data_IF_448542140378
#
_entry.id   IF_448542140378
#
_cell.length_a   1.000
_cell.length_b   1.000
_cell.length_c   1.000
_cell.angle_alpha   90.00
_cell.angle_beta   90.00
_cell.angle_gamma   90.00
#
_symmetry.space_group_name_H-M   'P 1'
#
loop_
_entity.id
_entity.type
_entity.pdbx_description
1 polymer ?
#
# COMPACT_ATOMS: atom_id res chain seq x y z
N UNK A 1 -12.19 11.66 23.90
CA UNK A 1 -13.25 12.63 22.29
C UNK A 1 -12.50 13.23 21.79
N UNK A 2 -11.89 13.25 20.35
CA UNK A 2 -11.41 14.47 19.85
C UNK A 2 -11.95 15.68 19.60
N UNK A 3 -11.67 16.31 19.62
CA UNK A 3 -12.28 18.02 19.16
C UNK A 3 -12.36 17.50 18.07
N UNK A 4 -13.40 18.24 16.72
CA UNK A 4 -13.70 18.35 15.72
C UNK A 4 -12.52 18.88 15.19
N UNK A 5 -11.96 18.35 13.94
CA UNK A 5 -10.93 19.07 13.62
C UNK A 5 -11.31 21.05 12.55
N UNK A 6 -10.26 21.53 13.24
CA UNK A 6 -10.71 23.26 11.84
C UNK A 6 -10.87 22.99 11.20
N UNK A 7 -11.82 23.69 10.38
CA UNK A 7 -12.49 23.31 8.91
C UNK A 7 -11.71 23.92 8.23
N UNK A 8 -10.70 24.92 8.54
CA UNK A 8 -9.01 25.06 7.57
C UNK A 8 -8.49 23.79 7.56
N UNK A 9 -8.75 23.24 8.64
CA UNK A 9 -7.18 21.82 8.20
C UNK A 9 -8.13 20.52 7.43
N UNK A 10 -9.77 20.43 7.79
CA UNK A 10 -10.49 19.66 7.06
C UNK A 10 -10.16 19.94 5.56
N UNK A 11 -10.31 21.10 5.21
CA UNK A 11 -10.21 21.56 3.96
C UNK A 11 -8.75 21.25 3.31
N UNK A 12 -7.46 21.73 4.25
CA UNK A 12 -6.13 21.17 3.52
C UNK A 12 -6.13 19.52 3.48
N UNK A 13 -6.79 19.18 4.22
CA UNK A 13 -6.97 17.38 4.13
C UNK A 13 -7.70 16.89 3.08
N UNK A 14 -8.79 17.79 2.68
CA UNK A 14 -9.40 17.56 1.24
C UNK A 14 -8.96 18.04 0.37
N UNK A 15 -8.15 18.52 0.07
CA UNK A 15 -7.83 19.56 -0.91
C UNK A 15 -6.25 18.97 -1.92
N UNK A 16 -5.77 18.45 -1.16
CA UNK A 16 -4.66 18.57 -1.63
C UNK A 16 -3.64 16.98 -1.41
N UNK A 17 -2.35 16.63 -2.66
CA UNK A 17 -2.04 15.57 -2.63
C UNK A 17 -0.85 16.47 -1.39
N UNK A 18 -0.76 16.03 -0.36
CA UNK A 18 0.55 16.69 0.56
C UNK A 18 1.62 17.02 0.34
N UNK A 19 2.48 17.62 -0.28
CA UNK A 19 4.05 17.90 -0.65
C UNK A 19 4.36 18.45 0.50
N UNK A 20 5.76 18.39 0.75
CA UNK A 20 6.78 19.11 1.43
C UNK A 20 6.26 20.33 1.72
N UNK A 21 5.72 21.51 0.99
CA UNK A 21 5.38 22.76 1.14
C UNK A 21 4.05 23.29 2.14
N UNK A 22 3.25 21.61 2.07
CA UNK A 22 1.85 21.49 2.65
C UNK A 22 2.78 21.26 4.36
N UNK A 23 3.54 20.43 4.18
CA UNK A 23 3.96 19.96 6.11
C UNK A 23 4.36 20.96 6.50
N UNK A 24 5.18 21.77 5.47
CA UNK A 24 6.23 23.12 6.21
C UNK A 24 5.11 24.07 6.58
N UNK A 25 4.19 24.26 6.01
CA UNK A 25 3.18 25.20 6.30
C UNK A 25 2.64 25.03 7.63
N UNK A 26 2.05 23.43 7.52
CA UNK A 26 1.04 23.12 8.58
C UNK A 26 1.94 23.05 10.23
N UNK A 27 3.39 22.85 9.96
CA UNK A 27 4.62 23.00 10.88
C UNK A 27 5.01 24.30 11.61
N UNK A 28 4.29 25.16 10.63
CA UNK A 28 4.38 26.94 11.34
C UNK A 28 3.16 27.32 12.00
N UNK A 29 2.30 26.84 12.12
CA UNK A 29 0.82 26.82 12.40
C UNK A 29 0.76 26.06 13.57
N UNK A 30 0.50 24.61 13.67
CA UNK A 30 0.36 23.73 14.56
C UNK A 30 1.79 23.19 15.25
N UNK A 31 1.72 22.56 16.01
CA UNK A 31 2.82 21.45 16.52
C UNK A 31 2.31 19.97 16.23
N UNK A 32 3.79 19.47 15.83
CA UNK A 32 3.67 17.81 15.47
C UNK A 32 2.21 17.12 15.87
N UNK A 33 2.15 17.60 17.72
CA UNK A 33 1.42 16.58 18.59
C UNK A 33 -0.52 17.02 17.65
N UNK A 34 -0.35 18.37 17.56
CA UNK A 34 -2.03 19.28 17.11
C UNK A 34 -1.85 18.54 15.42
N UNK A 35 -1.26 18.35 14.97
CA UNK A 35 -1.29 17.87 13.36
C UNK A 35 -1.95 16.23 13.65
N UNK A 36 -1.47 15.58 14.63
CA UNK A 36 -1.57 14.06 14.38
C UNK A 36 -2.98 14.06 15.69
N UNK A 37 -3.30 15.40 16.03
CA UNK A 37 -4.39 15.05 17.03
C UNK A 37 -5.72 15.32 15.97
N UNK A 38 -5.30 16.27 15.01
CA UNK A 38 -6.35 16.78 14.14
C UNK A 38 -6.73 15.93 13.22
N UNK A 39 -5.22 14.96 12.36
CA UNK A 39 -5.60 13.68 11.69
C UNK A 39 -6.47 12.78 12.46
N UNK A 40 -6.57 12.49 13.09
CA UNK A 40 -6.79 11.23 14.00
C UNK A 40 -7.92 11.78 14.50
N UNK A 41 -8.50 13.31 14.45
CA UNK A 41 -9.99 13.75 14.86
C UNK A 41 -10.51 13.39 13.49
N UNK A 42 -10.02 13.84 12.75
CA UNK A 42 -10.34 13.52 11.10
C UNK A 42 -10.83 12.17 10.88
N UNK A 43 -10.29 11.57 11.09
CA UNK A 43 -10.93 10.20 11.18
C UNK A 43 -11.86 9.32 11.75
N UNK A 44 -11.45 10.27 12.88
CA UNK A 44 -13.01 9.40 13.87
C UNK A 44 -13.93 10.36 13.04
N UNK A 45 -14.47 11.41 12.46
CA UNK A 45 -15.27 12.37 12.12
C UNK A 45 -15.47 11.70 10.83
N UNK A 46 -14.60 11.28 9.92
CA UNK A 46 -14.85 11.07 8.30
C UNK A 46 -15.28 9.67 7.80
N UNK A 47 -15.12 8.67 8.98
CA UNK A 47 -15.64 7.39 9.01
C UNK A 47 -16.21 6.43 7.89
N UNK A 48 -16.50 7.11 6.84
CA UNK A 48 -16.55 6.48 5.59
C UNK A 48 -15.31 7.06 4.70
N UNK A 49 -14.68 8.04 4.67
CA UNK A 49 -13.90 8.08 3.83
C UNK A 49 -12.08 8.40 4.57
N UNK A 50 -11.99 7.90 5.70
CA UNK A 50 -10.94 8.00 6.15
C UNK A 50 -9.33 7.49 5.80
N UNK A 51 -9.35 6.87 4.92
CA UNK A 51 -8.64 6.71 4.11
C UNK A 51 -7.63 7.87 3.63
N UNK A 52 -8.30 9.01 3.32
CA UNK A 52 -7.60 9.73 2.74
C UNK A 52 -6.86 10.45 3.89
N UNK A 53 -7.11 10.61 5.00
CA UNK A 53 -6.66 11.06 6.21
C UNK A 53 -5.90 10.29 6.76
N UNK A 54 -5.77 8.96 6.85
CA UNK A 54 -4.90 7.94 6.99
C UNK A 54 -3.52 8.28 6.20
N UNK A 55 -3.57 8.45 4.55
CA UNK A 55 -2.32 8.90 3.77
C UNK A 55 -1.62 9.88 3.83
N UNK A 56 -2.84 10.95 4.60
CA UNK A 56 -1.73 12.22 5.50
C UNK A 56 -0.99 12.20 6.11
N UNK A 57 -1.33 11.11 7.27
CA UNK A 57 -0.55 10.57 7.95
C UNK A 57 0.58 9.79 7.60
N UNK A 58 0.36 9.06 6.83
CA UNK A 58 1.18 8.05 6.18
C UNK A 58 2.69 9.08 5.60
N UNK A 59 2.27 10.46 4.53
CA UNK A 59 2.67 11.39 4.21
C UNK A 59 3.82 11.94 5.09
N UNK A 60 3.36 12.59 6.35
CA UNK A 60 3.74 12.97 7.71
C UNK A 60 5.13 12.04 7.86
N UNK A 61 4.73 10.38 7.68
CA UNK A 61 5.76 9.95 8.21
C UNK A 61 6.92 9.48 7.29
N UNK A 62 6.75 9.42 5.93
CA UNK A 62 7.67 9.27 4.95
C UNK A 62 8.33 10.34 5.34
N UNK A 63 7.84 11.61 4.84
CA UNK A 63 8.57 12.58 5.25
C UNK A 63 9.33 12.58 5.66
N UNK A 64 9.27 12.69 7.19
CA UNK A 64 10.34 12.18 8.70
C UNK A 64 11.33 11.63 8.20
N UNK A 65 11.22 10.04 7.42
CA UNK A 65 12.13 9.45 7.35
C UNK A 65 13.15 9.59 6.32
N UNK A 66 12.49 10.19 5.18
CA UNK A 66 13.40 10.15 3.71
C UNK A 66 13.97 11.94 3.50
N UNK A 67 13.39 12.31 4.80
CA UNK A 67 13.81 14.17 4.20
C UNK A 67 14.46 14.82 4.95
N UNK A 68 15.68 14.27 5.58
CA UNK A 68 16.38 15.34 7.15
C UNK A 68 15.24 16.24 7.54
N UNK A 69 14.27 15.85 7.82
CA UNK A 69 13.00 16.13 8.77
C UNK A 69 13.70 16.21 10.20
N UNK A 70 13.26 17.63 11.05
CA UNK A 70 13.89 17.62 12.09
C UNK A 70 12.84 16.89 13.09
N UNK A 71 11.59 16.53 12.71
CA UNK A 71 10.68 15.36 13.60
C UNK A 71 9.95 14.49 13.09
N UNK A 72 10.40 13.50 13.91
CA UNK A 72 10.11 11.81 13.69
C UNK A 72 8.81 11.93 14.39
N UNK A 73 7.33 11.92 13.08
CA UNK A 73 6.37 11.37 14.00
C UNK A 73 5.75 10.10 14.29
N UNK A 74 6.81 9.25 13.71
CA UNK A 74 6.34 7.96 14.09
C UNK A 74 6.03 7.90 15.46
N UNK A 75 6.85 7.92 16.19
CA UNK A 75 6.54 7.32 18.17
C UNK A 75 4.71 8.18 18.39
N UNK A 76 4.78 9.56 17.57
CA UNK A 76 3.15 9.96 17.93
C UNK A 76 1.71 9.38 17.48
N UNK A 77 2.10 8.35 16.52
CA UNK A 77 1.00 7.67 15.44
C UNK A 77 1.71 6.18 16.00
N UNK A 78 2.29 5.80 16.44
CA UNK A 78 2.60 4.41 16.86
C UNK A 78 1.23 3.51 18.08
N UNK A 79 1.15 4.56 19.19
CA UNK A 79 -0.35 4.71 20.22
C UNK A 79 -1.30 4.80 19.81
N UNK A 80 -1.24 5.42 18.39
CA UNK A 80 -3.16 6.10 17.98
C UNK A 80 -3.87 4.65 17.86
N UNK A 81 -5.23 5.22 18.48
CA UNK A 81 -6.63 4.31 17.82
C UNK A 81 -6.71 3.84 16.18
N UNK A 82 -5.99 4.61 15.47
CA UNK A 82 -5.70 4.28 13.75
C UNK A 82 -4.96 3.05 13.86
N UNK A 83 -4.12 2.86 14.06
CA UNK A 83 -3.68 1.63 13.79
C UNK A 83 -4.20 0.42 14.50
N UNK A 84 -4.97 0.51 15.58
CA UNK A 84 -6.16 -0.56 16.04
C UNK A 84 -7.04 -0.96 15.52
N UNK A 85 -7.56 0.55 14.59
CA UNK A 85 -8.78 0.39 13.57
C UNK A 85 -8.08 -0.08 12.41
N UNK A 86 -7.23 0.05 12.24
CA UNK A 86 -6.30 -0.58 10.80
C UNK A 86 -6.28 -1.89 10.89
N UNK A 87 -6.07 -2.21 12.00
CA UNK A 87 -5.92 -3.98 12.43
C UNK A 87 -7.11 -4.66 11.67
N UNK A 88 -8.25 -4.08 12.42
CA UNK A 88 -9.73 -4.58 12.19
C UNK A 88 -9.87 -4.37 11.01
N UNK A 89 -9.62 -3.26 10.05
CA UNK A 89 -10.10 -3.10 8.75
C UNK A 89 -9.56 -4.40 7.29
N UNK A 90 -8.44 -4.52 8.07
CA UNK A 90 -7.71 -5.32 7.09
C UNK A 90 -8.25 -6.60 6.88
N UNK A 91 -8.79 -7.48 7.86
CA UNK A 91 -9.18 -8.80 8.22
C UNK A 91 -11.18 -8.28 7.51
N UNK A 92 -11.60 -7.33 7.47
CA UNK A 92 -13.20 -7.09 7.27
C UNK A 92 -13.66 -6.11 5.66
N UNK A 93 -12.62 -5.41 5.30
CA UNK A 93 -12.58 -4.59 4.40
C UNK A 93 -12.30 -5.60 2.68
N UNK A 94 -13.00 -4.96 1.60
CA UNK A 94 -12.75 -5.73 0.50
C UNK A 94 -11.11 -5.47 0.29
N UNK A 95 -10.45 -6.42 -0.24
CA UNK A 95 -9.17 -6.35 -1.70
C UNK A 95 -9.00 -4.92 -1.47
N UNK A 96 -9.39 -4.05 -2.45
CA UNK A 96 -9.08 -2.80 -2.81
C UNK A 96 -8.83 -1.58 -1.55
N UNK A 97 -9.74 -1.84 -0.29
CA UNK A 97 -9.30 -0.70 0.73
C UNK A 97 -8.05 -1.50 1.61
N UNK A 98 -8.28 -2.38 1.64
CA UNK A 98 -6.93 -3.66 2.08
C UNK A 98 -5.73 -3.37 1.56
N UNK A 99 -5.66 -3.23 0.36
CA UNK A 99 -4.30 -2.15 -0.10
C UNK A 99 -4.23 -1.01 0.41
N UNK A 100 -5.05 -0.11 0.24
CA UNK A 100 -4.47 0.97 1.11
C UNK A 100 -4.18 0.93 2.72
N UNK A 101 -5.13 0.39 3.42
CA UNK A 101 -4.58 -0.06 4.89
C UNK A 101 -3.78 -1.06 5.09
N UNK A 102 -3.24 -1.69 4.48
CA UNK A 102 -2.03 -2.84 4.12
C UNK A 102 -0.47 -1.43 4.38
N UNK A 103 -0.70 -0.23 3.29
CA UNK A 103 0.01 0.41 3.19
C UNK A 103 0.37 1.51 4.17
N UNK A 104 -1.35 2.06 4.81
CA UNK A 104 -1.03 3.13 6.13
C UNK A 104 -0.40 2.36 7.17
N UNK A 105 -1.00 0.97 7.09
CA UNK A 105 0.06 -0.01 8.16
C UNK A 105 1.31 -0.02 8.26
N UNK A 106 2.17 -0.62 7.13
CA UNK A 106 3.21 -0.22 7.34
C UNK A 106 3.74 0.35 7.16
N UNK A 107 3.46 1.78 6.53
CA UNK A 107 4.22 3.22 6.77
C UNK A 107 4.11 3.28 7.95
N UNK A 108 3.13 3.80 8.68
CA UNK A 108 2.91 3.92 9.99
C UNK A 108 3.55 3.07 11.20
N UNK A 109 3.32 2.20 10.96
CA UNK A 109 3.98 1.05 12.21
C UNK A 109 5.32 1.10 12.54
N UNK A 110 5.60 0.62 13.44
CA UNK A 110 7.25 -0.39 13.62
C UNK A 110 6.82 -1.65 13.27
N UNK A 111 7.94 -2.34 13.76
CA UNK A 111 8.47 -3.78 13.95
C UNK A 111 7.04 -4.67 14.94
N UNK A 112 6.25 -4.38 15.60
CA UNK A 112 5.54 -4.59 16.16
C UNK A 112 4.38 -5.01 15.75
N UNK A 113 3.97 -4.83 14.75
CA UNK A 113 3.00 -4.61 13.52
C UNK A 113 3.81 -5.98 12.56
N UNK A 114 4.43 -6.17 12.34
CA UNK A 114 4.97 -7.22 11.41
C UNK A 114 3.91 -8.96 11.60
N UNK A 115 3.74 -8.99 12.59
CA UNK A 115 2.88 -9.88 13.11
C UNK A 115 1.39 -10.14 12.74
N UNK A 116 1.51 -9.14 12.12
CA UNK A 116 -0.49 -8.86 11.73
C UNK A 116 -0.37 -9.09 10.35
N UNK A 117 0.94 -8.15 9.84
CA UNK A 117 1.04 -8.07 8.04
C UNK A 117 1.17 -9.38 7.91
N UNK A 118 2.24 -10.22 8.48
CA UNK A 118 2.26 -11.69 8.56
C UNK A 118 1.24 -13.09 8.41
N UNK A 119 0.08 -12.31 8.95
CA UNK A 119 -0.75 -13.10 9.22
C UNK A 119 -1.70 -12.99 8.14
N UNK A 120 -2.19 -11.58 7.42
CA UNK A 120 -2.21 -11.37 5.96
C UNK A 120 -1.85 -11.84 4.96
N UNK A 121 -0.60 -12.08 5.58
CA UNK A 121 0.45 -12.77 3.85
C UNK A 121 -0.36 -14.13 4.23
N UNK A 122 -0.40 -15.04 4.90
CA UNK A 122 -0.89 -16.35 5.25
C UNK A 122 -2.09 -16.64 5.06
N UNK A 123 -2.89 -15.46 5.18
CA UNK A 123 -4.83 -15.45 4.61
C UNK A 123 -4.30 -15.46 3.18
N UNK A 124 -3.88 -14.68 2.95
CA UNK A 124 -3.94 -14.35 1.16
C UNK A 124 -3.09 -14.60 0.50
N UNK A 125 -1.88 -15.51 0.51
CA UNK A 125 -0.58 -15.69 -0.34
C UNK A 125 -1.12 -16.89 -1.71
N UNK A 126 -2.24 -17.32 -1.18
CA UNK A 126 -2.96 -18.32 -2.51
C UNK A 126 -4.18 -17.70 -2.96
N UNK A 127 -5.12 -16.55 -2.54
CA UNK A 127 -6.24 -16.41 -2.68
C UNK A 127 -6.04 -14.95 -3.05
N UNK A 128 -5.79 -14.07 -3.24
CA UNK A 128 -5.48 -12.65 -3.49
C UNK A 128 -4.08 -11.82 -3.35
N UNK A 129 -3.77 -11.89 -5.04
CA UNK A 129 -2.95 -11.74 -5.26
C UNK A 129 -2.65 -10.55 -5.49
N UNK A 130 -4.03 -9.11 -5.59
CA UNK A 130 -3.90 -8.03 -5.52
C UNK A 130 -3.48 -7.08 -4.26
N UNK A 131 -3.22 -7.63 -2.84
CA UNK A 131 -2.75 -7.22 -2.26
C UNK A 131 -1.30 -7.47 -2.00
N UNK A 132 -0.54 -8.56 -3.14
CA UNK A 132 0.56 -9.20 -2.09
C UNK A 132 1.84 -8.23 -2.40
N UNK A 133 1.84 -7.11 -4.09
CA UNK A 133 2.30 -6.20 -3.99
C UNK A 133 2.46 -5.07 -3.21
N UNK A 134 1.63 -4.79 -2.72
CA UNK A 134 1.77 -3.86 -1.41
C UNK A 134 2.17 -4.42 0.22
N UNK A 135 1.68 -5.75 0.53
CA UNK A 135 2.20 -6.39 1.17
C UNK A 135 3.85 -6.69 1.51
N UNK A 136 4.11 -6.98 0.45
CA UNK A 136 5.48 -7.48 0.16
C UNK A 136 6.48 -6.24 0.15
N UNK A 137 5.83 -4.99 -0.29
CA UNK A 137 6.63 -3.53 0.12
C UNK A 137 6.67 -3.31 1.14
N UNK A 138 5.41 -3.46 1.93
CA UNK A 138 5.56 -3.21 3.22
C UNK A 138 6.52 -3.89 4.43
N UNK A 139 6.61 -5.50 3.85
CA UNK A 139 7.44 -6.29 4.68
C UNK A 139 8.61 -6.25 4.63
N UNK A 140 9.18 -5.99 3.20
CA UNK A 140 10.06 -5.28 2.80
C UNK A 140 11.13 -3.93 3.67
N UNK A 141 10.13 -2.85 3.66
CA UNK A 141 10.25 -1.71 4.48
C UNK A 141 10.34 -1.84 5.76
N UNK A 142 9.48 -2.87 6.37
CA UNK A 142 9.82 -2.83 8.02
C UNK A 142 10.75 -4.27 8.22
N UNK A 143 11.75 -4.72 7.53
CA UNK A 143 12.95 -5.22 7.54
C UNK A 143 12.46 -7.00 8.19
N UNK A 144 11.09 -7.55 7.29
CA UNK A 144 10.36 -8.89 8.34
C UNK A 144 11.95 -10.01 7.61
N UNK A 145 12.28 -10.53 8.81
CA UNK A 145 13.13 -11.32 8.62
C UNK A 145 13.00 -12.83 7.88
N UNK A 146 11.80 -12.81 7.49
CA UNK A 146 11.40 -13.40 6.62
C UNK A 146 10.90 -13.10 5.14
N UNK A 147 11.20 -11.92 4.56
CA UNK A 147 10.83 -11.65 3.87
C UNK A 147 11.29 -12.09 2.43
N UNK A 148 12.10 -12.43 2.33
CA UNK A 148 13.04 -13.77 1.24
C UNK A 148 12.46 -14.57 1.39
N UNK A 149 11.82 -15.30 1.88
CA UNK A 149 10.96 -16.48 1.81
C UNK A 149 9.68 -16.43 1.43
N UNK A 150 9.02 -15.61 2.09
CA UNK A 150 7.72 -15.46 1.31
C UNK A 150 8.10 -15.06 -0.27
N UNK A 151 8.90 -14.06 -0.34
CA UNK A 151 9.29 -13.48 -1.91
C UNK A 151 9.58 -14.50 -2.91
N UNK A 152 9.81 -15.10 -2.43
CA UNK A 152 10.14 -16.75 -2.99
C UNK A 152 9.13 -17.80 -3.27
N UNK A 153 8.56 -17.94 -2.44
CA UNK A 153 7.22 -18.31 -2.79
C UNK A 153 6.21 -17.75 -3.91
N UNK A 154 6.30 -16.55 -3.57
CA UNK A 154 5.11 -15.55 -4.71
C UNK A 154 5.78 -15.81 -6.24
N UNK A 155 7.41 -15.89 -6.03
CA UNK A 155 7.95 -15.63 -6.91
C UNK A 155 7.92 -17.57 -7.83
N UNK A 156 7.56 -18.49 -6.97
CA UNK A 156 7.08 -19.67 -7.93
C UNK A 156 5.77 -20.13 -7.90
N UNK A 157 5.06 -19.20 -7.50
CA UNK A 157 3.74 -19.32 -7.59
C UNK A 157 2.85 -19.80 -8.56
N UNK A 158 1.75 -20.80 -8.79
CA UNK A 158 1.46 -21.35 -10.02
C UNK A 158 1.30 -20.46 -11.31
N UNK A 159 0.62 -19.47 -10.12
CA UNK A 159 -0.89 -18.24 -10.66
C UNK A 159 0.16 -17.51 -10.80
N UNK A 160 0.50 -16.54 -12.12
CA UNK A 160 1.36 -15.57 -12.89
C UNK A 160 1.03 -14.47 -11.86
N UNK A 161 -0.19 -14.20 -11.84
CA UNK A 161 -0.13 -12.60 -11.36
C UNK A 161 0.13 -12.77 -9.88
N UNK A 162 0.39 -13.59 -9.05
CA UNK A 162 1.06 -13.48 -7.90
C UNK A 162 2.34 -13.13 -8.27
N UNK A 163 3.44 -13.95 -9.41
CA UNK A 163 4.51 -13.45 -9.67
C UNK A 163 4.45 -11.90 -10.18
N UNK A 164 3.85 -11.76 -11.37
CA UNK A 164 3.26 -10.32 -11.20
C UNK A 164 3.50 -9.04 -10.20
N UNK A 165 2.81 -9.70 -9.26
CA UNK A 165 2.89 -8.68 -8.10
C UNK A 165 4.31 -8.43 -7.24
N UNK A 166 5.04 -8.98 -7.65
CA UNK A 166 6.75 -9.09 -7.19
C UNK A 166 7.36 -8.35 -7.62
N UNK A 167 7.45 -7.49 -8.88
CA UNK A 167 7.87 -6.56 -9.71
C UNK A 167 8.37 -5.65 -9.00
N UNK A 168 7.51 -5.08 -8.42
CA UNK A 168 7.68 -3.43 -8.06
C UNK A 168 8.30 -3.36 -6.48
N UNK A 169 8.17 -4.55 -6.22
CA UNK A 169 9.03 -4.74 -4.86
C UNK A 169 10.80 -4.69 -4.91
N UNK A 170 11.07 -5.75 -5.87
CA UNK A 170 12.38 -5.85 -6.76
C UNK A 170 12.89 -4.35 -7.45
N UNK A 171 12.42 -3.71 -7.98
CA UNK A 171 12.81 -3.05 -8.95
C UNK A 171 13.76 -1.58 -8.91
N UNK A 172 12.82 -1.24 -7.24
CA UNK A 172 13.59 -0.12 -6.96
C UNK A 172 14.79 -0.68 -5.91
N UNK A 173 15.11 -1.49 -5.42
CA UNK A 173 16.26 -1.71 -5.19
C UNK A 173 17.45 -2.80 -5.95
N UNK A 174 16.99 -3.10 -7.05
CA UNK A 174 17.91 -3.59 -8.06
C UNK A 174 18.37 -2.46 -9.02
N UNK A 175 17.58 -1.56 -9.33
CA UNK A 175 18.49 -0.13 -9.51
C UNK A 175 19.25 0.22 -8.56
N UNK A 176 19.13 0.06 -7.22
CA UNK A 176 19.97 0.56 -6.45
C UNK A 176 21.61 -0.37 -6.25
N UNK A 177 21.38 -1.41 -7.12
CA UNK A 177 22.34 -2.53 -7.08
C UNK A 177 22.00 -3.28 -6.31
N UNK A 178 21.07 -3.79 -5.55
CA UNK A 178 20.99 -5.30 -4.53
C UNK A 178 20.76 -6.07 -5.36
N UNK A 179 22.55 -6.84 -5.33
CA UNK A 179 22.13 -8.11 -5.61
C UNK A 179 21.19 -9.27 -5.54
N UNK A 180 20.35 -9.70 -4.80
CA UNK A 180 19.58 -10.70 -4.71
C UNK A 180 18.15 -10.12 -5.56
N UNK A 181 18.32 -8.78 -5.22
CA UNK A 181 16.44 -7.80 -5.97
C UNK A 181 17.09 -7.82 -7.76
N UNK A 182 18.50 -7.88 -8.01
CA UNK A 182 18.66 -8.39 -9.10
C UNK A 182 18.36 -9.66 -9.91
N UNK A 183 19.08 -10.60 -8.79
CA UNK A 183 18.61 -12.01 -9.41
C UNK A 183 17.09 -12.68 -9.45
N UNK A 184 16.45 -11.76 -8.20
CA UNK A 184 15.18 -12.21 -8.72
C UNK A 184 14.23 -11.47 -9.65
N UNK A 185 14.69 -10.14 -9.77
CA UNK A 185 14.26 -9.40 -11.49
C UNK A 185 14.62 -10.18 -13.07
N UNK A 186 15.94 -10.78 -12.54
CA UNK A 186 16.55 -11.55 -13.72
C UNK A 186 15.50 -12.96 -14.22
N UNK A 187 15.23 -13.69 -12.68
CA UNK A 187 14.00 -14.78 -12.87
C UNK A 187 12.98 -14.16 -13.25
N UNK A 188 12.42 -13.12 -12.76
CA UNK A 188 10.79 -12.22 -13.89
C UNK A 188 11.26 -12.08 -15.36
N UNK A 189 12.39 -11.38 -15.55
CA UNK A 189 12.67 -11.42 -17.01
C UNK A 189 12.62 -12.51 -17.80
N UNK A 190 12.64 -14.13 -17.20
CA UNK A 190 13.20 -15.12 -17.74
C UNK A 190 11.73 -16.12 -17.21
N UNK A 191 10.33 -15.13 -16.87
CA UNK A 191 9.33 -16.37 -16.87
C UNK A 191 8.91 -16.88 -17.64
N UNK A 192 8.00 -17.99 -17.33
CA UNK A 192 7.12 -18.70 -18.41
C UNK A 192 5.88 -18.07 -18.85
N UNK A 193 5.22 -17.19 -18.32
CA UNK A 193 4.24 -15.92 -18.24
C UNK A 193 4.62 -14.85 -19.30
N UNK A 194 4.43 -14.83 -20.89
CA UNK A 194 4.92 -13.28 -21.50
C UNK A 194 4.48 -12.23 -20.97
N UNK A 195 3.40 -11.85 -19.94
CA UNK A 195 2.57 -10.62 -19.29
C UNK A 195 3.72 -10.91 -17.74
N UNK A 196 4.58 -11.73 -17.26
CA UNK A 196 5.68 -11.29 -16.23
C UNK A 196 6.81 -10.84 -16.92
N UNK A 197 7.28 -11.47 -17.92
CA UNK A 197 8.54 -10.68 -18.55
C UNK A 197 8.10 -9.62 -19.58
N UNK A 198 7.09 -9.44 -20.03
CA UNK A 198 6.68 -7.68 -20.66
C UNK A 198 6.88 -7.03 -19.35
N UNK A 199 5.81 -7.26 -18.32
CA UNK A 199 6.13 -5.97 -17.25
C UNK A 199 7.84 -6.10 -16.88
N UNK A 200 8.37 -7.19 -16.74
CA UNK A 200 9.90 -6.98 -15.61
C UNK A 200 11.23 -6.42 -16.73
N UNK A 201 10.82 -6.62 -17.91
CA UNK A 201 11.80 -5.62 -18.90
C UNK A 201 11.52 -4.52 -18.91
N UNK A 202 10.55 -3.54 -18.44
CA UNK A 202 10.09 -2.29 -18.16
C UNK A 202 9.88 -1.42 -19.49
N UNK A 203 9.77 -2.19 -20.44
CA UNK A 203 9.40 -1.80 -21.95
C UNK A 203 7.65 -1.69 -22.10
N UNK A 204 7.17 -1.19 -20.84
CA UNK A 204 5.80 -1.65 -20.69
C UNK A 204 5.07 -0.87 -19.86
N UNK A 205 5.19 0.21 -19.87
CA UNK A 205 4.71 1.75 -19.39
C UNK A 205 3.27 0.96 -19.34
N UNK A 206 2.55 0.70 -20.44
CA UNK A 206 0.92 0.36 -21.17
C UNK A 206 0.41 -0.48 -20.47
N UNK A 207 1.51 -1.49 -19.81
CA UNK A 207 0.95 -3.35 -19.03
C UNK A 207 1.09 -2.58 -17.77
N UNK A 208 1.82 -1.90 -16.96
CA UNK A 208 1.70 -1.35 -15.80
C UNK A 208 0.12 -0.05 -15.74
N UNK A 209 0.26 0.68 -16.91
CA UNK A 209 -0.85 1.47 -17.17
C UNK A 209 -1.80 0.43 -17.39
N UNK A 210 -2.35 -0.17 -18.48
CA UNK A 210 -3.10 -1.60 -18.55
C UNK A 210 -3.55 -2.25 -17.12
N UNK A 211 -2.61 -2.47 -16.03
CA UNK A 211 -2.70 -3.12 -14.80
C UNK A 211 -3.74 -2.06 -13.89
N UNK A 212 -2.60 -1.14 -13.82
CA UNK A 212 -3.40 0.19 -13.21
C UNK A 212 -5.37 0.55 -13.69
N UNK A 213 -5.05 0.58 -14.88
CA UNK A 213 -6.61 1.12 -15.90
C UNK A 213 -7.51 -0.25 -15.39
N UNK A 214 -7.17 -1.52 -15.20
CA UNK A 214 -8.02 -2.51 -14.88
C UNK A 214 -8.38 -2.27 -13.55
N UNK A 215 -7.21 -2.18 -12.49
CA UNK A 215 -7.45 -2.14 -11.17
C UNK A 215 -8.40 -0.48 -10.82
N UNK A 216 -8.95 0.47 -11.86
CA UNK A 216 -9.31 1.59 -11.91
C UNK A 216 -11.00 1.02 -12.50
N UNK A 217 -10.45 0.91 -13.58
CA UNK A 217 -12.00 0.18 -13.82
C UNK A 217 -12.78 -1.23 -13.38
N UNK A 218 -12.39 -2.09 -12.97
CA UNK A 218 -12.56 -2.94 -11.70
C UNK A 218 -13.48 -1.98 -10.13
N UNK A 219 -12.72 -0.62 -9.95
CA UNK A 219 -12.85 0.29 -8.90
C UNK A 219 -14.09 0.73 -9.40
N UNK A 220 -14.08 1.45 -10.62
CA UNK A 220 -15.28 2.54 -11.25
C UNK A 220 -16.45 1.52 -11.70
N UNK A 221 -16.71 0.03 -12.00
CA UNK A 221 -17.15 -0.53 -12.60
C UNK A 221 -17.99 -1.72 -11.09
N UNK A 222 -17.10 -1.72 -9.91
CA UNK A 222 -17.91 -2.38 -8.48
C UNK A 222 -17.96 -1.36 -7.81
N UNK A 223 -17.00 0.26 -7.87
CA UNK A 223 -17.60 0.73 -6.72
C UNK A 223 -19.44 1.61 -6.85
N UNK A 224 -20.12 1.00 -8.01
CA UNK A 224 -21.48 1.42 -8.84
C UNK A 224 -22.42 0.60 -7.78
N UNK A 225 -21.76 -0.81 -7.08
CA UNK A 225 -22.24 -2.17 -6.39
C UNK A 225 -21.29 -1.87 -5.04
N UNK A 226 -21.55 -1.10 -4.04
CA UNK A 226 -20.93 -1.02 -2.55
C UNK A 226 -21.23 -2.17 -1.79
N UNK A 227 -21.51 -3.19 -2.40
CA UNK A 227 -21.74 -4.18 -1.37
C UNK A 227 -21.37 -5.32 -2.00
N UNK A 228 -20.19 -6.52 -1.29
CA UNK A 228 -20.19 -8.16 -1.43
C UNK A 228 -19.34 -8.54 -2.30
N UNK A 229 -18.69 -8.08 -3.63
CA UNK A 229 -17.89 -9.07 -4.57
C UNK A 229 -16.64 -8.70 -4.58
N UNK A 230 -16.08 -9.64 -4.00
CA UNK A 230 -14.60 -10.18 -3.42
C UNK A 230 -14.48 -10.66 -5.59
N UNK A 231 -13.77 -10.08 -6.15
CA UNK A 231 -13.22 -10.71 -7.36
C UNK A 231 -12.68 -11.95 -7.26
N UNK A 232 -12.97 -13.00 -7.67
CA UNK A 232 -11.97 -14.07 -7.65
C UNK A 232 -10.83 -14.15 -8.94
N UNK A 233 -9.34 -14.79 -8.17
CA UNK A 233 -8.43 -14.66 -9.05
C UNK A 233 -9.11 -14.83 -10.50
N UNK A 234 -9.42 -16.32 -10.41
CA UNK A 234 -10.09 -16.80 -12.00
C UNK A 234 -10.83 -15.73 -13.13
N UNK A 235 -11.94 -14.81 -11.81
CA UNK A 235 -12.60 -14.30 -12.64
C UNK A 235 -11.41 -12.42 -13.55
N UNK A 236 -10.45 -12.94 -12.90
CA UNK A 236 -9.14 -11.30 -13.42
C UNK A 236 -8.42 -12.16 -14.23
N UNK A 237 -7.81 -13.34 -13.72
CA UNK A 237 -7.00 -14.01 -15.26
C UNK A 237 -7.68 -14.21 -15.94
N UNK A 238 -8.86 -14.74 -16.22
CA UNK A 238 -9.64 -15.28 -17.80
C UNK A 238 -9.50 -13.50 -18.31
N UNK A 239 -10.39 -12.21 -17.34
CA UNK A 239 -10.17 -11.16 -18.28
C UNK A 239 -8.85 -10.95 -18.75
N UNK A 240 -7.85 -10.79 -18.36
CA UNK A 240 -6.33 -10.39 -19.15
C UNK A 240 -6.28 -11.29 -19.53
N UNK A 241 -6.14 -12.30 -19.96
CA UNK A 241 -6.06 -13.18 -20.43
C UNK A 241 -6.91 -12.60 -21.84
N UNK A 242 -8.29 -12.69 -21.90
CA UNK A 242 -9.08 -12.26 -22.68
C UNK A 242 -8.40 -10.87 -23.18
N UNK A 243 -8.06 -10.15 -22.72
CA UNK A 243 -7.67 -8.83 -23.20
C UNK A 243 -6.05 -8.64 -23.41
N UNK A 244 -5.02 -9.36 -23.02
CA UNK A 244 -3.51 -9.38 -23.50
C UNK A 244 -3.33 -10.15 -24.39
N UNK A 245 -4.30 -11.22 -24.82
CA UNK A 245 -4.16 -12.06 -25.87
C UNK A 245 -3.20 -13.25 -25.41
#
# INVERSE_FOLDING_TARGET
MLDKPPEDFTRLLIAYSIDDVTIDELEMIYSPQEIINHCLAAIEYLVKDWIEAALMLKELVISSKLKDHKIDYQPLIANSKLLEMSQRWLFVEPSLRKEAIIYVMGKLSDKQYLPILNEVFECCKDTNPFIMEKLMFELGWLEDEHFDDKFNYLLTHENFVFRLSCIEAVQGEAEQGNQASIDRLNALKNDPHPAVVAAAMEDCYFFNLACVNCKRDLYDEYSADYDAQEISVEQFTRWITEKLG
#
